data_IF_966620644595
#
_entry.id   IF_966620644595
#
_cell.length_a   1.000
_cell.length_b   1.000
_cell.length_c   1.000
_cell.angle_alpha   90.00
_cell.angle_beta   90.00
_cell.angle_gamma   90.00
#
_symmetry.space_group_name_H-M   'P 1'
#
loop_
_entity.id
_entity.type
_entity.pdbx_description
1 polymer ?
#
# COMPACT_ATOMS: atom_id res chain seq x y z
N UNK A 1 8.53 3.59 10.43
CA UNK A 1 7.25 3.92 10.00
C UNK A 1 8.13 5.43 9.90
N UNK A 2 8.51 6.40 11.17
CA UNK A 2 9.12 7.67 11.34
C UNK A 2 10.58 7.78 10.55
N UNK A 3 11.23 6.77 10.94
CA UNK A 3 12.44 6.46 10.50
C UNK A 3 12.67 6.52 9.23
N UNK A 4 11.31 6.07 8.42
CA UNK A 4 11.42 6.41 6.80
C UNK A 4 10.94 7.73 6.51
N UNK A 5 10.35 8.12 7.26
CA UNK A 5 9.55 9.80 7.25
C UNK A 5 10.55 10.70 7.54
N UNK A 6 11.56 10.57 8.20
CA UNK A 6 12.87 11.45 8.59
C UNK A 6 14.10 11.30 7.58
N UNK A 7 14.23 10.09 6.86
CA UNK A 7 15.02 9.92 5.84
C UNK A 7 14.79 10.49 4.88
N UNK A 8 13.28 10.23 4.37
CA UNK A 8 12.61 10.71 2.96
C UNK A 8 11.97 12.15 3.09
N UNK A 9 12.22 12.94 4.19
CA UNK A 9 12.09 14.24 4.56
C UNK A 9 13.38 14.97 4.25
N UNK A 10 14.78 13.92 4.72
CA UNK A 10 16.19 14.79 4.41
C UNK A 10 16.50 14.55 2.70
N UNK A 11 15.81 13.49 2.17
CA UNK A 11 16.00 13.56 0.36
C UNK A 11 15.41 14.57 0.16
N UNK A 12 13.94 14.76 0.37
CA UNK A 12 13.36 15.64 -0.24
C UNK A 12 13.88 17.34 0.07
N UNK A 13 14.46 17.57 0.94
CA UNK A 13 14.96 18.91 1.65
C UNK A 13 16.50 18.91 0.56
N UNK A 14 17.11 17.65 -0.04
CA UNK A 14 18.54 17.89 -0.88
C UNK A 14 18.22 18.21 -2.44
N UNK A 15 16.90 17.40 -2.66
CA UNK A 15 16.44 17.91 -3.99
C UNK A 15 15.74 18.76 -3.80
N UNK A 16 15.14 19.75 -3.01
CA UNK A 16 14.70 20.69 -3.63
C UNK A 16 15.79 21.84 -3.48
N UNK A 17 17.05 21.84 -2.77
CA UNK A 17 18.26 22.60 -3.39
C UNK A 17 18.43 22.47 -4.95
N UNK A 18 18.46 21.25 -5.54
CA UNK A 18 18.11 20.56 -7.08
C UNK A 18 17.46 21.41 -7.59
N UNK A 19 15.86 21.72 -7.49
CA UNK A 19 15.06 22.63 -7.92
C UNK A 19 14.05 21.38 -8.55
N UNK A 20 14.03 20.30 -7.60
CA UNK A 20 12.68 19.67 -7.59
C UNK A 20 11.69 20.19 -6.58
N UNK A 21 10.57 20.20 -6.93
CA UNK A 21 9.20 20.52 -6.31
C UNK A 21 8.34 19.74 -5.90
N UNK A 22 8.55 18.04 -5.96
CA UNK A 22 8.44 17.10 -5.33
C UNK A 22 7.74 17.02 -4.11
N UNK A 23 7.06 17.03 -3.33
CA UNK A 23 6.86 16.72 -1.87
C UNK A 23 7.02 17.81 -1.08
N UNK A 24 6.25 17.86 0.35
CA UNK A 24 6.23 18.88 0.90
C UNK A 24 8.13 19.43 1.64
N UNK A 25 7.59 20.37 2.97
CA UNK A 25 8.77 20.99 3.36
C UNK A 25 8.98 20.36 3.89
N UNK A 26 10.53 19.55 4.60
CA UNK A 26 10.89 19.19 5.80
C UNK A 26 10.74 20.38 7.34
N UNK A 27 9.91 20.09 7.79
CA UNK A 27 9.24 20.73 9.18
C UNK A 27 8.56 19.65 10.14
N UNK A 28 8.25 19.89 11.59
CA UNK A 28 8.04 19.04 12.53
C UNK A 28 6.91 18.62 12.33
N UNK A 29 5.73 19.15 11.26
CA UNK A 29 4.39 19.31 10.82
C UNK A 29 4.41 17.97 10.24
N UNK A 30 5.34 17.73 9.11
CA UNK A 30 5.55 17.25 8.14
C UNK A 30 6.18 15.45 8.34
N UNK A 31 6.38 15.98 9.78
CA UNK A 31 7.70 14.67 10.26
C UNK A 31 6.56 13.66 11.21
N UNK A 32 5.77 14.41 11.86
CA UNK A 32 5.28 14.01 12.80
C UNK A 32 3.31 13.70 12.75
N UNK A 33 3.08 14.72 12.13
CA UNK A 33 1.80 14.88 12.32
C UNK A 33 0.93 14.36 10.40
N UNK A 34 1.45 14.75 9.31
CA UNK A 34 1.14 14.57 8.37
C UNK A 34 1.12 13.38 7.92
N UNK A 35 2.04 12.39 8.46
CA UNK A 35 1.85 10.92 8.45
C UNK A 35 0.39 10.13 8.61
N UNK A 36 -0.09 10.97 9.88
CA UNK A 36 -0.82 10.70 10.86
C UNK A 36 -2.41 10.82 9.76
N UNK A 37 -2.37 11.94 9.30
CA UNK A 37 -3.18 12.61 8.42
C UNK A 37 -3.66 12.26 7.24
N UNK A 38 -2.65 12.16 6.28
CA UNK A 38 -2.80 11.58 4.82
C UNK A 38 -2.03 10.91 4.49
N UNK A 39 -0.66 10.92 5.01
CA UNK A 39 0.61 9.84 4.65
C UNK A 39 1.08 10.41 3.50
N UNK A 40 0.89 11.31 3.09
CA UNK A 40 1.30 11.87 1.24
C UNK A 40 2.58 12.97 1.62
N UNK A 41 2.64 13.36 2.54
CA UNK A 41 3.62 14.64 2.87
C UNK A 41 5.06 14.26 1.90
N UNK A 42 5.62 13.65 1.64
CA UNK A 42 7.05 13.80 0.59
C UNK A 42 6.66 13.42 -0.73
N UNK A 43 5.76 12.49 -0.77
CA UNK A 43 5.10 11.70 -2.42
C UNK A 43 6.52 10.93 -2.46
N UNK A 44 7.63 10.90 -2.11
CA UNK A 44 8.34 9.75 -2.56
C UNK A 44 8.17 8.36 -1.39
N UNK A 45 7.63 8.58 0.12
CA UNK A 45 7.65 7.53 1.30
C UNK A 45 5.85 7.73 0.89
N UNK A 46 5.46 8.06 -0.39
CA UNK A 46 3.70 8.08 -0.19
C UNK A 46 3.07 6.89 0.12
N UNK A 47 3.88 5.51 -0.66
CA UNK A 47 3.26 4.47 -0.34
C UNK A 47 2.16 3.94 1.11
N UNK A 48 3.30 4.33 1.69
CA UNK A 48 2.91 4.39 3.08
C UNK A 48 1.87 4.76 3.71
N UNK A 49 1.02 5.62 3.16
CA UNK A 49 -0.77 5.84 3.47
C UNK A 49 -1.37 4.75 4.45
N UNK A 50 -1.06 3.75 4.44
CA UNK A 50 -2.24 2.45 4.84
C UNK A 50 -1.80 2.27 5.87
N UNK A 51 -0.20 2.80 6.66
CA UNK A 51 0.14 2.00 7.99
C UNK A 51 -0.79 2.43 8.98
N UNK A 52 -0.84 3.77 9.28
CA UNK A 52 -1.55 4.07 10.30
C UNK A 52 -2.74 3.90 10.52
N UNK A 53 -3.63 3.55 9.44
CA UNK A 53 -5.01 3.19 9.31
C UNK A 53 -5.04 1.36 9.62
N UNK A 54 -4.30 0.97 9.12
CA UNK A 54 -4.35 -0.90 9.13
C UNK A 54 -3.57 -0.48 11.09
N UNK A 55 -2.80 0.19 11.15
CA UNK A 55 -2.34 -0.65 13.00
C UNK A 55 -3.65 0.42 13.81
N UNK A 56 -4.10 1.25 13.29
CA UNK A 56 -5.42 1.64 14.34
C UNK A 56 -6.86 1.00 14.41
N UNK A 57 -7.18 0.03 12.80
CA UNK A 57 -8.15 -0.73 12.82
C UNK A 57 -7.86 -2.15 13.85
N UNK A 58 -6.51 -2.02 14.06
CA UNK A 58 -5.79 -3.23 14.61
C UNK A 58 -6.19 -3.14 16.40
N UNK A 59 -5.75 -2.08 16.49
CA UNK A 59 -6.11 -1.23 17.80
C UNK A 59 -7.51 -0.98 18.37
N UNK A 60 -8.35 -0.66 17.40
CA UNK A 60 -9.96 -0.32 17.73
C UNK A 60 -10.69 -2.05 17.98
N UNK A 61 -10.06 -2.55 16.98
CA UNK A 61 -10.33 -4.08 17.48
C UNK A 61 -10.30 -4.76 18.53
N UNK A 62 -9.40 -4.92 18.84
CA UNK A 62 -8.39 -5.36 20.56
C UNK A 62 -9.55 -4.08 21.44
N UNK A 63 -9.27 -3.40 21.37
CA UNK A 63 -10.34 -2.43 22.09
C UNK A 63 -11.63 -2.95 22.33
N UNK A 64 -12.27 -3.11 21.48
CA UNK A 64 -14.05 -3.48 21.12
C UNK A 64 -14.05 -4.81 21.69
N UNK A 65 -13.72 -5.93 21.52
CA UNK A 65 -13.58 -7.29 22.09
C UNK A 65 -12.87 -7.12 23.30
N UNK A 66 -12.04 -6.03 24.17
CA UNK A 66 -11.61 -6.38 25.33
C UNK A 66 -12.76 -5.78 25.81
N UNK A 67 -13.59 -4.93 25.39
CA UNK A 67 -14.84 -3.86 25.95
C UNK A 67 -15.84 -5.02 26.35
N UNK A 68 -15.95 -5.87 25.22
CA UNK A 68 -16.98 -7.12 25.08
C UNK A 68 -17.11 -7.97 26.24
N UNK A 69 -15.39 -8.33 26.36
CA UNK A 69 -15.04 -9.45 27.60
C UNK A 69 -15.64 -9.02 29.06
N UNK A 70 -15.27 -7.86 28.83
CA UNK A 70 -15.29 -6.86 30.37
C UNK A 70 -16.21 -6.99 30.54
N UNK A 71 -17.70 -7.46 29.77
CA UNK A 71 -19.02 -7.33 29.78
C UNK A 71 -19.82 -8.78 29.87
N UNK A 72 -18.61 -9.92 30.05
CA UNK A 72 -19.00 -11.00 30.01
C UNK A 72 -19.53 -11.43 28.41
N UNK A 73 -19.86 -10.85 27.64
CA UNK A 73 -20.49 -10.75 26.01
C UNK A 73 -19.61 -11.75 25.00
N UNK A 74 -19.85 -12.57 25.29
CA UNK A 74 -19.12 -13.47 23.81
C UNK A 74 -19.85 -13.20 22.35
N UNK A 75 -19.57 -12.26 21.88
CA UNK A 75 -19.89 -12.45 20.72
C UNK A 75 -19.19 -13.17 19.35
N UNK A 76 -19.98 -13.92 18.71
CA UNK A 76 -19.55 -14.58 17.56
C UNK A 76 -19.06 -13.96 16.81
N UNK A 77 -18.04 -14.32 16.13
CA UNK A 77 -17.08 -13.63 14.78
C UNK A 77 -18.34 -13.21 13.64
N UNK A 78 -19.16 -14.17 13.29
CA UNK A 78 -20.01 -13.59 12.59
C UNK A 78 -20.69 -12.17 12.81
N UNK A 79 -21.06 -12.29 14.00
CA UNK A 79 -22.24 -10.85 14.38
C UNK A 79 -20.87 -9.83 13.86
N UNK A 80 -19.23 -10.10 14.68
CA UNK A 80 -18.47 -8.68 14.53
C UNK A 80 -18.31 -8.71 13.28
N UNK A 81 -17.91 -9.53 12.48
CA UNK A 81 -17.58 -9.37 10.82
C UNK A 81 -19.28 -8.27 10.52
N UNK A 82 -20.41 -9.11 10.34
CA UNK A 82 -21.43 -8.13 10.28
C UNK A 82 -21.35 -6.37 10.60
N UNK A 83 -21.20 -6.33 11.97
CA UNK A 83 -20.29 -4.85 12.55
C UNK A 83 -19.52 -4.32 11.40
N UNK A 84 -18.29 -4.95 11.30
CA UNK A 84 -17.64 -4.14 10.73
C UNK A 84 -17.95 -3.85 9.34
N UNK A 85 -18.58 -4.65 8.75
CA UNK A 85 -19.15 -4.47 7.52
C UNK A 85 -20.07 -2.62 7.32
N UNK A 86 -20.76 -2.46 8.68
CA UNK A 86 -21.85 -1.49 8.92
C UNK A 86 -20.96 -1.16 9.35
N UNK A 87 -19.85 -0.63 9.62
CA UNK A 87 -18.70 0.30 10.02
C UNK A 87 -17.76 0.78 8.64
N UNK A 88 -17.92 0.08 7.96
CA UNK A 88 -17.01 0.05 6.61
C UNK A 88 -17.74 0.90 5.62
N UNK A 89 -19.19 0.28 5.97
CA UNK A 89 -20.42 0.90 5.00
C UNK A 89 -20.34 2.49 5.43
N UNK A 90 -20.12 2.86 6.78
CA UNK A 90 -20.63 4.20 7.06
C UNK A 90 -19.43 5.17 6.73
N UNK A 91 -18.08 4.52 6.93
CA UNK A 91 -16.57 4.78 6.22
C UNK A 91 -17.09 5.08 4.85
N UNK A 92 -17.24 4.23 4.21
CA UNK A 92 -17.36 4.88 2.57
C UNK A 92 -18.46 5.84 2.26
N UNK A 93 -19.41 5.92 3.01
CA UNK A 93 -20.59 6.96 3.13
C UNK A 93 -20.32 7.92 3.52
N UNK A 94 -19.28 8.19 4.63
CA UNK A 94 -18.34 9.70 4.70
C UNK A 94 -17.36 10.41 3.38
N UNK A 95 -16.87 8.62 2.76
CA UNK A 95 -16.08 9.29 1.80
C UNK A 95 -16.62 9.84 0.32
N UNK A 96 -17.84 9.36 0.49
CA UNK A 96 -18.99 9.77 -0.67
C UNK A 96 -19.24 11.62 -0.23
N UNK A 97 -19.65 11.85 1.11
CA UNK A 97 -19.90 13.26 1.41
C UNK A 97 -18.94 14.24 1.51
N UNK A 98 -17.60 13.82 0.98
CA UNK A 98 -16.76 14.24 0.51
C UNK A 98 -15.53 14.38 1.57
N UNK A 99 -16.11 13.94 3.22
CA UNK A 99 -15.10 14.16 4.23
C UNK A 99 -13.99 12.99 4.13
N UNK A 100 -12.96 13.50 3.13
CA UNK A 100 -11.64 13.01 2.22
C UNK A 100 -10.48 13.84 2.72
N UNK A 101 -10.74 14.76 3.53
CA UNK A 101 -9.55 15.63 3.55
C UNK A 101 -9.25 15.67 5.22
N UNK A 102 -7.89 15.81 5.75
CA UNK A 102 -6.97 15.76 6.25
C UNK A 102 -8.01 14.65 7.54
N UNK A 103 -7.94 15.04 8.98
CA UNK A 103 -8.23 14.25 9.74
C UNK A 103 -9.29 13.39 9.49
N UNK A 104 -10.19 13.93 8.47
CA UNK A 104 -11.89 12.46 8.17
C UNK A 104 -10.78 11.88 7.32
N UNK A 105 -9.78 11.89 6.27
CA UNK A 105 -9.87 11.12 5.62
C UNK A 105 -8.80 9.91 6.16
N UNK A 106 -8.54 10.23 7.63
CA UNK A 106 -7.74 8.43 8.26
C UNK A 106 -8.48 8.14 8.70
N UNK A 107 -9.88 9.17 9.25
CA UNK A 107 -11.05 8.14 10.01
C UNK A 107 -11.99 7.20 8.51
N UNK A 108 -12.35 7.92 7.58
CA UNK A 108 -12.62 7.44 6.53
C UNK A 108 -12.00 5.98 6.15
N UNK A 109 -10.28 6.07 6.22
CA UNK A 109 -9.70 5.28 5.66
C UNK A 109 -9.57 3.89 6.94
N UNK A 110 -9.68 4.25 7.95
CA UNK A 110 -9.75 3.34 9.14
C UNK A 110 -11.10 2.55 9.12
N UNK A 111 -12.22 3.21 9.07
CA UNK A 111 -13.22 2.67 8.67
C UNK A 111 -13.61 1.60 7.47
N UNK A 112 -12.92 2.07 6.62
CA UNK A 112 -12.90 1.09 4.99
C UNK A 112 -12.26 0.11 5.36
N UNK A 113 -11.13 0.12 6.08
CA UNK A 113 -10.14 -1.15 6.65
C UNK A 113 -11.15 -1.87 7.54
N UNK A 114 -11.59 -1.78 8.39
CA UNK A 114 -12.35 -2.25 9.35
C UNK A 114 -13.31 -3.80 8.57
N UNK A 115 -14.05 -3.59 7.70
CA UNK A 115 -14.53 -5.00 6.95
C UNK A 115 -13.38 -5.82 7.00
N UNK A 116 -12.14 -5.63 6.10
CA UNK A 116 -11.22 -6.00 5.78
C UNK A 116 -10.56 -6.70 6.66
N UNK A 117 -10.10 -6.17 8.08
CA UNK A 117 -9.49 -6.73 9.01
C UNK A 117 -10.15 -7.56 9.92
N UNK A 118 -11.43 -7.46 9.62
CA UNK A 118 -12.84 -8.95 10.41
C UNK A 118 -12.94 -9.54 9.69
N UNK A 119 -12.36 -9.89 8.23
CA UNK A 119 -12.51 -10.71 6.94
C UNK A 119 -11.80 -11.96 7.35
N UNK A 120 -10.90 -10.96 7.69
CA UNK A 120 -9.25 -11.80 7.52
C UNK A 120 -9.03 -12.95 9.04
N UNK A 121 -9.89 -12.52 10.15
CA UNK A 121 -9.91 -13.01 11.60
C UNK A 121 -10.93 -14.01 11.63
N UNK A 122 -12.23 -13.71 10.84
CA UNK A 122 -13.55 -14.57 10.19
C UNK A 122 -12.70 -15.80 9.39
N UNK A 123 -11.91 -15.33 8.61
CA UNK A 123 -11.61 -16.22 7.37
C UNK A 123 -10.97 -17.44 8.21
N UNK A 124 -9.38 -16.52 8.98
CA UNK A 124 -9.02 -17.82 9.87
C UNK A 124 -9.91 -18.76 10.98
N UNK A 125 -10.75 -18.20 11.57
CA UNK A 125 -11.27 -18.80 12.26
C UNK A 125 -12.86 -19.77 11.62
N UNK A 126 -13.46 -19.48 11.12
CA UNK A 126 -14.51 -20.29 10.42
C UNK A 126 -14.57 -20.24 8.97
N UNK A 127 -14.37 -19.91 8.06
CA UNK A 127 -14.05 -19.86 6.25
C UNK A 127 -13.14 -20.88 6.09
N UNK A 128 -11.38 -20.61 6.45
CA UNK A 128 -10.52 -21.35 5.64
C UNK A 128 -10.88 -23.07 5.73
N UNK A 129 -11.34 -23.19 6.68
CA UNK A 129 -11.87 -25.26 7.01
C UNK A 129 -12.99 -25.22 5.74
N UNK A 130 -13.53 -24.46 5.07
CA UNK A 130 -14.37 -24.35 3.95
C UNK A 130 -14.32 -24.32 2.84
N UNK A 131 -13.35 -23.29 2.79
CA UNK A 131 -12.62 -22.27 1.33
C UNK A 131 -11.84 -23.83 0.80
N UNK A 132 -11.21 -24.18 1.96
CA UNK A 132 -10.12 -25.29 1.32
C UNK A 132 -10.67 -26.52 0.67
N UNK A 133 -12.27 -26.80 0.61
CA UNK A 133 -12.54 -27.77 -0.16
C UNK A 133 -13.16 -27.58 -0.65
N UNK A 134 -13.15 -26.53 -1.37
CA UNK A 134 -13.51 -26.32 -3.19
C UNK A 134 -12.70 -26.23 -3.90
N UNK A 135 -13.12 -26.99 -4.65
CA UNK A 135 -12.23 -27.11 -5.89
C UNK A 135 -11.67 -26.08 -6.50
N UNK A 136 -10.43 -25.53 -7.25
CA UNK A 136 -9.80 -24.50 -7.33
C UNK A 136 -10.55 -23.95 -8.48
N UNK A 137 -10.89 -24.75 -9.62
CA UNK A 137 -11.77 -24.32 -11.42
C UNK A 137 -13.02 -23.53 -10.57
N UNK A 138 -14.05 -24.44 -9.59
CA UNK A 138 -15.50 -24.00 -8.92
C UNK A 138 -15.03 -22.34 -8.50
N UNK A 139 -13.71 -22.47 -7.60
CA UNK A 139 -13.43 -20.85 -6.81
C UNK A 139 -13.37 -19.95 -7.77
N UNK A 140 -12.54 -19.96 -8.61
CA UNK A 140 -12.60 -19.29 -9.89
C UNK A 140 -13.69 -18.66 -10.62
N UNK A 141 -14.60 -19.96 -10.92
CA UNK A 141 -15.30 -19.70 -12.12
C UNK A 141 -16.51 -18.56 -11.43
N UNK A 142 -16.94 -18.91 -9.68
CA UNK A 142 -17.44 -17.82 -9.00
C UNK A 142 -17.12 -16.37 -8.50
N UNK A 143 -15.67 -16.38 -8.54
CA UNK A 143 -15.27 -15.18 -8.51
C UNK A 143 -15.06 -14.21 -10.07
N UNK A 144 -15.10 -15.11 -10.86
CA UNK A 144 -14.78 -14.65 -12.03
C UNK A 144 -17.08 -14.27 -12.82
N UNK A 145 -17.60 -15.29 -12.50
CA UNK A 145 -18.91 -14.84 -12.56
C UNK A 145 -19.49 -13.54 -11.77
N UNK A 146 -18.74 -13.57 -10.52
CA UNK A 146 -19.34 -12.31 -9.52
C UNK A 146 -18.92 -11.39 -10.16
N UNK A 147 -17.46 -10.84 -10.82
CA UNK A 147 -16.57 -9.97 -11.87
C UNK A 147 -17.44 -9.46 -12.81
N UNK A 148 -17.70 -10.50 -13.55
CA UNK A 148 -18.40 -10.15 -14.67
C UNK A 148 -19.93 -10.24 -14.68
N UNK A 149 -21.01 -10.21 -13.72
CA UNK A 149 -21.96 -9.56 -13.12
C UNK A 149 -21.80 -8.61 -12.63
N UNK A 150 -20.76 -7.80 -12.00
CA UNK A 150 -20.65 -6.91 -11.93
C UNK A 150 -20.23 -5.82 -13.16
N UNK A 151 -19.38 -6.48 -13.54
CA UNK A 151 -18.90 -5.42 -15.04
C UNK A 151 -20.43 -5.73 -16.07
N UNK A 152 -20.94 -6.34 -16.53
CA UNK A 152 -22.30 -6.38 -17.35
C UNK A 152 -23.44 -5.05 -16.62
N UNK A 153 -23.59 -5.30 -15.13
CA UNK A 153 -24.21 -4.32 -14.26
C UNK A 153 -24.25 -2.89 -14.91
N UNK A 154 -22.64 -2.43 -14.41
CA UNK A 154 -22.09 -1.03 -14.39
C UNK A 154 -21.26 -0.43 -15.79
N UNK A 155 -21.10 -1.68 -16.75
CA UNK A 155 -20.59 -1.51 -17.91
C UNK A 155 -19.27 -1.13 -17.65
N UNK A 156 -18.57 -1.03 -16.71
CA UNK A 156 -17.22 -0.88 -16.63
C UNK A 156 -16.67 -1.49 -15.38
N UNK A 157 -14.87 -1.03 -15.50
CA UNK A 157 -14.52 -1.58 -14.83
C UNK A 157 -14.09 -0.83 -13.31
N UNK A 158 -14.81 -1.56 -12.29
CA UNK A 158 -14.99 -0.74 -11.18
C UNK A 158 -13.67 -1.28 -10.50
N UNK A 159 -12.78 0.15 -10.13
CA UNK A 159 -11.46 -0.12 -9.29
C UNK A 159 -12.17 0.86 -8.22
N UNK A 160 -11.28 0.98 -7.34
CA UNK A 160 -11.07 1.87 -6.11
C UNK A 160 -9.93 2.12 -5.49
N UNK A 161 -9.57 3.65 -5.22
CA UNK A 161 -8.02 3.90 -4.56
C UNK A 161 -8.72 4.19 -3.11
N UNK A 162 -8.26 3.72 -1.98
CA UNK A 162 -8.77 3.99 -1.10
C UNK A 162 -7.68 4.86 -0.31
N UNK A 163 -6.57 4.84 -1.05
CA UNK A 163 -5.49 6.01 -0.53
C UNK A 163 -5.85 7.17 -0.55
N UNK A 164 -7.23 7.76 -1.15
CA UNK A 164 -7.64 8.66 -1.41
C UNK A 164 -8.98 9.10 -1.33
N UNK A 165 -9.92 7.51 -1.62
CA UNK A 165 -11.38 7.56 -1.13
C UNK A 165 -11.96 8.17 -2.04
N UNK A 166 -11.76 8.92 -2.98
CA UNK A 166 -12.10 10.13 -4.24
C UNK A 166 -13.23 9.11 -5.09
N UNK A 167 -12.65 7.82 -5.56
CA UNK A 167 -13.66 7.63 -6.38
C UNK A 167 -14.95 6.44 -5.89
N UNK A 168 -15.15 6.61 -4.60
CA UNK A 168 -16.56 5.49 -4.17
C UNK A 168 -17.81 5.56 -4.69
N UNK A 169 -17.68 5.89 -5.87
CA UNK A 169 -19.48 6.66 -6.43
C UNK A 169 -20.16 5.77 -6.64
N UNK A 170 -20.06 4.60 -6.73
CA UNK A 170 -21.30 3.13 -6.98
C UNK A 170 -21.52 2.80 -6.05
N UNK A 171 -21.74 3.66 -4.31
CA UNK A 171 -22.13 3.70 -2.87
C UNK A 171 -21.52 3.09 -2.06
N UNK A 172 -21.82 3.06 -0.38
CA UNK A 172 -20.84 2.32 0.13
C UNK A 172 -20.68 0.76 0.26
N UNK A 173 -21.17 0.24 -0.53
CA UNK A 173 -21.10 -1.36 -0.30
C UNK A 173 -19.98 -1.90 -1.64
N UNK A 174 -19.78 -1.06 -2.56
CA UNK A 174 -19.19 -1.78 -4.02
C UNK A 174 -17.84 -1.80 -3.67
N UNK A 175 -17.07 -0.70 -2.91
CA UNK A 175 -15.63 -0.80 -2.73
C UNK A 175 -15.46 -2.12 -1.55
N UNK A 176 -16.42 -2.58 -0.99
CA UNK A 176 -16.19 -3.58 0.18
C UNK A 176 -15.99 -5.06 -0.88
N UNK A 177 -17.03 -5.23 -1.43
CA UNK A 177 -17.51 -6.01 -2.55
C UNK A 177 -16.01 -6.41 -3.21
N UNK A 178 -16.34 -5.09 -4.24
CA UNK A 178 -15.01 -5.50 -4.84
C UNK A 178 -13.18 -5.69 -4.68
N UNK A 179 -13.07 -5.03 -3.50
CA UNK A 179 -12.15 -5.60 -2.21
C UNK A 179 -11.92 -7.00 -1.93
N UNK A 180 -13.06 -7.21 -1.32
CA UNK A 180 -13.49 -9.16 -0.90
C UNK A 180 -13.40 -9.93 -2.70
N UNK A 181 -13.54 -9.61 -3.34
CA UNK A 181 -13.73 -10.58 -4.68
C UNK A 181 -12.06 -10.30 -5.12
N UNK A 182 -11.30 -9.54 -5.08
CA UNK A 182 -9.96 -9.41 -5.20
C UNK A 182 -9.05 -9.98 -4.46
N UNK A 183 -9.65 -9.91 -2.74
CA UNK A 183 -8.60 -10.78 -2.29
C UNK A 183 -8.81 -12.50 -2.49
N UNK A 184 -10.16 -12.63 -2.55
CA UNK A 184 -10.01 -14.12 -2.57
C UNK A 184 -9.69 -14.41 -3.79
N UNK A 185 -9.38 -13.85 -5.20
CA UNK A 185 -8.88 -14.37 -6.14
C UNK A 185 -7.47 -14.48 -5.67
N UNK A 186 -6.41 -13.20 -5.36
CA UNK A 186 -5.22 -13.31 -4.81
C UNK A 186 -5.01 -14.20 -4.35
N UNK A 187 -5.85 -14.87 -3.12
CA UNK A 187 -5.30 -15.43 -1.56
C UNK A 187 -5.81 -16.52 -2.59
N UNK A 188 -5.96 -17.15 -3.55
CA UNK A 188 -6.57 -18.68 -3.95
C UNK A 188 -5.43 -18.98 -4.88
N UNK A 189 -4.61 -18.11 -5.77
CA UNK A 189 -3.77 -17.95 -6.52
C UNK A 189 -2.35 -18.20 -6.00
N UNK A 190 -2.39 -17.46 -4.47
CA UNK A 190 -1.19 -17.42 -3.56
C UNK A 190 -1.14 -18.93 -3.08
N UNK A 191 -2.14 -19.63 -2.45
CA UNK A 191 -2.54 -21.14 -2.48
C UNK A 191 -1.78 -22.37 -3.25
N UNK A 192 -2.26 -22.02 -4.55
CA UNK A 192 -1.57 -22.83 -5.21
C UNK A 192 -0.58 -22.31 -6.12
N UNK A 193 0.01 -21.20 -5.82
CA UNK A 193 1.51 -20.96 -6.14
C UNK A 193 2.88 -21.32 -4.85
N UNK A 194 1.83 -21.39 -3.85
CA UNK A 194 3.11 -21.66 -2.40
C UNK A 194 3.71 -22.67 -2.95
N UNK A 195 3.35 -24.06 -3.10
CA UNK A 195 4.30 -25.05 -3.42
C UNK A 195 5.04 -25.28 -4.28
N UNK A 196 5.00 -24.33 -5.25
CA UNK A 196 6.04 -24.28 -6.52
C UNK A 196 7.01 -22.84 -6.41
N UNK A 197 6.69 -22.09 -5.57
CA UNK A 197 7.10 -20.60 -5.34
C UNK A 197 7.79 -20.29 -4.18
N UNK A 198 7.78 -20.81 -2.89
CA UNK A 198 7.63 -21.02 -1.60
C UNK A 198 9.16 -21.42 -1.11
N UNK A 199 9.62 -22.06 -1.81
CA UNK A 199 10.60 -22.95 -1.46
C UNK A 199 12.44 -22.21 -2.40
N UNK A 200 11.82 -21.00 -3.15
CA UNK A 200 12.38 -20.41 -4.14
C UNK A 200 12.95 -18.97 -3.11
N UNK A 201 14.45 -18.93 -2.91
CA UNK A 201 15.36 -18.12 -2.39
C UNK A 201 15.01 -16.82 -2.40
N UNK A 202 15.29 -16.40 -4.05
CA UNK A 202 14.93 -15.00 -4.74
C UNK A 202 13.30 -14.68 -4.56
N UNK A 203 12.59 -15.73 -4.22
CA UNK A 203 10.96 -14.95 -4.11
C UNK A 203 10.73 -15.11 -2.86
N UNK A 204 11.73 -15.24 -1.57
CA UNK A 204 11.47 -15.49 -0.33
C UNK A 204 12.00 -14.08 -0.56
N UNK A 205 12.99 -13.49 -0.62
CA UNK A 205 13.73 -12.65 -0.95
C UNK A 205 13.23 -11.03 -1.29
N UNK A 206 12.33 -11.31 -1.97
CA UNK A 206 10.95 -10.65 -2.54
C UNK A 206 10.01 -10.20 -1.05
N UNK A 207 9.64 -11.54 -1.38
CA UNK A 207 8.06 -11.58 0.07
C UNK A 207 8.56 -10.71 1.58
N UNK A 208 9.99 -11.42 1.85
CA UNK A 208 10.72 -10.63 3.14
C UNK A 208 11.06 -9.13 3.07
N UNK A 209 10.75 -8.78 1.88
CA UNK A 209 11.19 -7.49 1.49
C UNK A 209 9.83 -6.41 0.97
N UNK A 210 8.83 -7.08 0.70
CA UNK A 210 7.65 -6.28 0.76
C UNK A 210 7.12 -4.94 1.16
N UNK A 211 7.44 -4.73 2.49
CA UNK A 211 7.46 -3.15 2.92
C UNK A 211 8.75 -2.19 2.68
N UNK A 212 9.97 -2.84 2.37
CA UNK A 212 10.56 -2.15 2.27
C UNK A 212 10.44 -1.42 0.89
N UNK A 213 9.92 -2.67 -0.48
CA UNK A 213 9.36 -2.34 -1.98
C UNK A 213 8.45 -1.31 -2.15
N UNK A 214 7.73 -1.46 -0.67
CA UNK A 214 6.43 -0.50 -0.90
C UNK A 214 6.89 0.65 -0.52
N UNK A 215 7.34 1.07 0.67
CA UNK A 215 8.04 1.90 0.74
C UNK A 215 9.11 3.17 -0.14
N UNK A 216 9.89 2.31 -0.64
CA UNK A 216 11.07 3.01 -1.75
C UNK A 216 10.93 2.55 -3.13
N UNK A 217 9.44 2.25 -3.60
CA UNK A 217 9.37 1.83 -4.58
C UNK A 217 9.51 3.93 -5.57
N UNK A 218 8.90 4.77 -5.02
CA UNK A 218 9.07 5.99 -6.19
C UNK A 218 10.14 6.74 -5.74
N UNK A 219 11.43 6.20 -5.09
CA UNK A 219 12.88 7.01 -4.86
C UNK A 219 13.27 5.83 -6.25
N UNK A 220 13.09 4.37 -6.34
CA UNK A 220 13.93 4.21 -7.47
C UNK A 220 12.93 4.66 -8.97
N UNK A 221 11.98 4.88 -8.73
CA UNK A 221 11.23 5.89 -10.14
C UNK A 221 11.97 6.98 -10.54
N UNK A 222 12.28 7.91 -9.77
CA UNK A 222 13.10 9.05 -9.81
C UNK A 222 14.27 8.68 -10.09
N UNK A 223 14.99 7.77 -9.54
CA UNK A 223 16.28 7.49 -10.02
C UNK A 223 16.28 6.94 -11.41
N UNK A 224 15.43 6.20 -11.96
CA UNK A 224 15.66 6.22 -13.58
C UNK A 224 14.88 7.43 -13.97
N UNK A 225 14.16 8.09 -13.65
CA UNK A 225 14.26 9.92 -14.54
C UNK A 225 15.51 10.17 -14.33
N UNK A 226 15.99 10.81 -13.05
CA UNK A 226 17.11 11.01 -13.38
C UNK A 226 18.44 10.38 -14.00
N UNK A 227 18.51 8.87 -14.14
CA UNK A 227 19.47 8.46 -15.10
C UNK A 227 19.15 9.22 -16.43
N UNK A 228 18.15 8.75 -17.14
CA UNK A 228 17.46 9.26 -18.36
C UNK A 228 17.74 10.83 -18.85
N UNK A 229 17.35 11.70 -17.59
CA UNK A 229 17.66 13.15 -17.74
C UNK A 229 18.83 12.95 -17.96
N UNK A 230 19.67 12.70 -17.18
CA UNK A 230 21.32 12.73 -17.49
C UNK A 230 22.03 12.43 -18.39
N UNK A 231 21.54 11.01 -18.90
CA UNK A 231 21.94 10.93 -20.66
C UNK A 231 21.60 11.65 -21.32
N UNK A 232 20.28 12.26 -21.39
CA UNK A 232 19.46 13.62 -22.07
C UNK A 232 20.22 14.68 -22.07
N UNK A 233 21.08 15.18 -21.07
CA UNK A 233 21.96 16.31 -21.09
C UNK A 233 23.64 15.89 -22.04
N UNK A 234 23.70 14.54 -21.35
CA UNK A 234 24.88 14.16 -22.17
C UNK A 234 24.92 13.96 -23.34
N UNK A 235 23.65 13.47 -24.25
CA UNK A 235 23.96 12.39 -25.83
C UNK A 235 22.53 13.41 -26.54
N UNK A 236 22.30 13.44 -27.81
CA UNK A 236 20.99 13.59 -28.43
C UNK A 236 20.32 12.49 -28.76
N UNK A 237 20.28 11.48 -27.62
CA UNK A 237 19.72 10.27 -27.79
C UNK A 237 18.15 10.35 -27.34
N UNK A 238 17.79 11.10 -26.34
CA UNK A 238 16.51 11.43 -25.10
C UNK A 238 16.06 13.11 -25.57
N UNK A 239 15.85 13.55 -26.48
CA UNK A 239 15.49 14.56 -27.31
C UNK A 239 14.26 15.52 -26.42
N UNK A 240 13.23 14.49 -26.31
CA UNK A 240 11.91 14.40 -26.13
C UNK A 240 11.98 14.84 -24.38
N UNK A 241 13.02 14.57 -23.57
CA UNK A 241 12.75 14.75 -21.94
C UNK A 241 12.74 15.92 -21.59
N UNK A 242 11.46 15.57 -20.28
CA UNK A 242 11.16 17.35 -20.12
C UNK A 242 11.45 17.56 -18.29
N UNK A 243 12.89 17.71 -18.06
CA UNK A 243 13.25 18.22 -16.73
C UNK A 243 12.46 18.89 -15.86
N UNK A 244 11.09 19.76 -16.29
CA UNK A 244 10.11 20.22 -15.63
C UNK A 244 9.23 19.25 -14.95
N UNK A 245 8.69 18.73 -15.73
CA UNK A 245 7.81 17.29 -15.35
C UNK A 245 8.54 16.49 -14.95
N UNK A 246 9.80 15.95 -14.67
CA UNK A 246 11.06 15.37 -14.25
C UNK A 246 10.91 15.56 -12.58
N UNK A 247 11.09 16.88 -12.48
CA UNK A 247 11.47 17.85 -11.23
C UNK A 247 9.82 18.16 -10.68
N UNK A 248 8.62 17.90 -10.82
CA UNK A 248 7.52 18.85 -10.22
C UNK A 248 6.17 17.07 -10.55
N UNK A 249 6.75 16.44 -11.07
CA UNK A 249 5.81 15.04 -11.05
C UNK A 249 6.51 13.89 -11.17
N UNK A 250 5.52 13.11 -9.88
CA UNK A 250 5.99 12.02 -9.11
C UNK A 250 5.49 10.80 -10.83
N UNK A 251 4.19 11.06 -11.24
CA UNK A 251 3.94 10.14 -12.06
C UNK A 251 4.26 10.10 -13.46
N UNK A 252 4.62 10.89 -13.58
CA UNK A 252 5.42 11.43 -14.89
C UNK A 252 6.51 10.11 -15.57
N UNK A 253 6.31 9.29 -16.12
CA UNK A 253 7.44 8.03 -16.72
C UNK A 253 7.98 8.83 -18.30
N UNK A 254 9.40 8.73 -18.05
CA UNK A 254 9.67 9.02 -19.35
C UNK A 254 10.16 7.61 -20.24
N UNK A 255 9.40 7.71 -21.58
CA UNK A 255 9.38 6.49 -22.08
C UNK A 255 10.02 6.66 -23.80
N UNK A 256 11.50 6.57 -24.16
CA UNK A 256 12.20 6.61 -25.07
C UNK A 256 11.08 6.22 -26.37
N UNK A 257 11.23 7.29 -27.38
CA UNK A 257 10.27 6.95 -28.37
C UNK A 257 8.73 6.48 -27.89
N UNK A 258 8.21 6.99 -27.33
CA UNK A 258 6.95 6.56 -26.81
C UNK A 258 6.59 5.09 -26.10
N UNK A 259 7.59 4.46 -26.17
CA UNK A 259 7.63 2.77 -26.03
C UNK A 259 7.30 2.37 -24.75
N UNK A 260 6.26 1.72 -24.22
CA UNK A 260 5.90 1.56 -23.18
C UNK A 260 6.31 0.79 -22.41
N UNK A 261 6.75 -0.19 -23.10
CA UNK A 261 7.94 -1.79 -22.19
C UNK A 261 9.16 -1.06 -21.56
N UNK A 262 9.21 0.40 -21.56
CA UNK A 262 10.40 1.20 -21.34
C UNK A 262 10.54 0.77 -19.58
N UNK A 263 8.51 1.05 -18.80
CA UNK A 263 8.33 0.88 -17.93
C UNK A 263 8.92 -0.22 -17.09
N UNK A 264 9.15 -1.09 -17.98
CA UNK A 264 9.90 -2.40 -16.94
C UNK A 264 11.35 -1.87 -16.38
N UNK A 265 11.77 -1.00 -16.56
CA UNK A 265 13.05 -0.52 -16.22
C UNK A 265 12.38 0.28 -14.59
N UNK A 266 11.77 0.80 -14.93
CA UNK A 266 11.38 1.57 -13.35
C UNK A 266 10.72 0.36 -12.74
N UNK A 267 9.84 -0.92 -12.79
CA UNK A 267 9.42 -1.74 -11.75
C UNK A 267 11.05 -2.06 -11.28
N UNK A 268 11.91 -2.70 -12.29
CA UNK A 268 13.42 -3.18 -12.07
C UNK A 268 14.08 -2.53 -11.00
N UNK A 269 14.13 -0.91 -11.07
CA UNK A 269 14.94 -0.39 -10.10
C UNK A 269 13.99 0.41 -8.63
N UNK A 270 12.71 0.00 -8.90
CA UNK A 270 12.14 0.33 -7.79
C UNK A 270 12.25 -1.13 -6.92
N UNK A 271 12.40 -1.96 -7.13
CA UNK A 271 12.78 -3.50 -6.72
C UNK A 271 14.17 -3.36 -5.83
N UNK A 272 14.90 -3.16 -7.18
CA UNK A 272 16.37 -2.48 -6.49
C UNK A 272 16.74 -1.82 -5.74
N UNK A 273 16.31 -1.17 -5.90
CA UNK A 273 16.56 0.16 -5.08
C UNK A 273 16.01 -0.40 -3.45
N UNK A 274 15.03 -0.45 -3.68
CA UNK A 274 14.31 -0.84 -2.30
C UNK A 274 14.88 -2.15 -1.46
N UNK A 275 15.23 -2.88 -2.31
CA UNK A 275 16.57 -4.62 -1.97
C UNK A 275 17.73 -3.62 -1.40
N UNK A 276 18.33 -2.79 -1.99
CA UNK A 276 19.59 -2.20 -1.36
C UNK A 276 19.41 -1.07 -0.36
N UNK A 277 18.49 -0.60 -0.40
CA UNK A 277 17.78 0.28 1.09
C UNK A 277 17.91 -0.68 2.58
N UNK A 278 17.34 -1.63 1.81
CA UNK A 278 16.81 -3.18 3.24
C UNK A 278 18.39 -3.71 3.47
N UNK A 279 19.37 -3.93 2.61
CA UNK A 279 20.29 -4.47 2.68
C UNK A 279 21.44 -3.15 3.75
N UNK A 280 21.57 -2.09 3.39
CA UNK A 280 22.20 -1.38 4.32
C UNK A 280 21.57 -0.94 5.34
N UNK A 281 20.26 -0.85 5.47
CA UNK A 281 19.64 -1.11 7.30
C UNK A 281 19.71 -2.30 7.76
N UNK A 282 20.20 -3.49 7.33
CA UNK A 282 20.59 -4.47 7.92
C UNK A 282 22.00 -4.65 8.44
N UNK A 283 22.70 -3.66 7.60
CA UNK A 283 24.18 -4.03 8.10
C UNK A 283 24.13 -2.76 9.09
N UNK A 284 23.54 -1.74 8.85
CA UNK A 284 23.65 -0.01 10.14
C UNK A 284 23.12 -1.05 10.96
N UNK A 285 21.87 -1.98 11.26
CA UNK A 285 21.44 -2.98 12.81
C UNK A 285 22.45 -3.62 13.27
N UNK A 286 23.34 -4.47 12.04
CA UNK A 286 24.04 -5.41 12.52
C UNK A 286 25.16 -4.59 13.81
N UNK A 287 26.27 -3.44 12.95
CA UNK A 287 27.15 -2.91 13.58
C UNK A 287 26.63 -2.19 14.89
N UNK A 288 25.32 -1.32 14.68
CA UNK A 288 24.96 -1.03 16.20
C UNK A 288 24.50 -1.91 17.05
N UNK A 289 24.22 -3.29 17.04
CA UNK A 289 24.39 -4.33 17.81
C UNK A 289 25.89 -4.74 18.39
N UNK A 290 26.93 -4.92 17.42
CA UNK A 290 28.14 -5.15 17.83
C UNK A 290 28.83 -4.04 19.04
N UNK A 291 28.38 -3.05 18.62
CA UNK A 291 28.83 -1.93 19.24
C UNK A 291 27.90 -1.81 20.84
N UNK A 292 26.84 -2.03 21.13
CA UNK A 292 26.40 -2.03 22.36
C UNK A 292 26.80 -3.23 23.06
N UNK A 293 27.06 -4.15 22.30
CA UNK A 293 27.68 -5.47 22.95
C UNK A 293 29.58 -5.02 23.15
N UNK A 294 30.02 -4.47 22.41
CA UNK A 294 31.40 -3.98 23.24
C UNK A 294 31.32 -2.72 24.57
N UNK A 295 30.67 -2.45 24.52
CA UNK A 295 30.08 -1.33 25.40
C UNK A 295 29.60 -2.07 26.73
N UNK A 296 29.48 -3.07 26.69
CA UNK A 296 28.80 -3.66 27.82
C UNK A 296 29.98 -4.70 28.37
N UNK A 297 30.91 -4.82 28.19
CA UNK A 297 32.23 -5.41 28.51
C UNK A 297 32.99 -4.27 28.99
#
# INVERSE_FOLDING_TARGET
MYGYTIAYGLIVRLLHRWGFQIGGKFNLHNILISPLNDGHQFVLNMAGWYIVPLFMVEILNCMIRAFFKRKGWQIPEWIFFAGAVLIGMGGNFLAIMEYRTSWWLTVVRILYFAPFYAMGIFYKKILEKYVDRIPSVVYFAIVFAAKLMIFLHYKTRLAYTPAWCNDFNQGPVMPIIIGFLGIALWMRIATIMEPVFGRKKWINLLADNTFSIMENQFLGFLLVKVAFGTIANGTKLFLKFDWSRCKSDIWWYYMPKDVEQTKILYLLAAIFAALLIQWILTQVKKMGKNIFLYVRQ
#
